data_IF_551764172209
#
_entry.id   IF_551764172209
#
_cell.length_a   1.000
_cell.length_b   1.000
_cell.length_c   1.000
_cell.angle_alpha   90.00
_cell.angle_beta   90.00
_cell.angle_gamma   90.00
#
_symmetry.space_group_name_H-M   'P 1'
#
loop_
_entity.id
_entity.type
_entity.pdbx_description
1 polymer ?
#
# COMPACT_ATOMS: atom_id res chain seq x y z
N UNK A 1 23.24 5.76 55.88
CA UNK A 1 21.75 4.80 55.17
C UNK A 1 21.54 5.36 53.88
N UNK A 2 22.66 5.08 53.02
CA UNK A 2 22.85 6.10 51.18
C UNK A 2 22.10 5.32 50.26
N UNK A 3 21.44 6.30 49.33
CA UNK A 3 20.65 6.41 48.21
C UNK A 3 21.62 6.08 47.56
N UNK A 4 21.17 5.46 45.93
CA UNK A 4 22.27 5.51 44.62
C UNK A 4 23.14 4.28 44.71
N UNK A 5 22.86 3.16 43.75
CA UNK A 5 23.46 3.67 42.63
C UNK A 5 23.38 2.22 41.63
N UNK A 6 22.26 1.76 40.74
CA UNK A 6 22.18 0.85 39.37
C UNK A 6 22.30 1.19 38.67
N UNK A 7 23.24 0.89 37.65
CA UNK A 7 24.04 1.62 36.64
C UNK A 7 22.77 1.57 35.28
N UNK A 8 22.23 2.86 35.03
CA UNK A 8 21.79 2.55 33.47
C UNK A 8 22.71 2.27 32.63
N UNK A 9 23.15 1.82 31.87
CA UNK A 9 23.46 0.70 30.93
C UNK A 9 23.81 -0.81 30.66
N UNK A 10 22.95 -1.49 31.32
CA UNK A 10 22.68 -2.89 30.70
C UNK A 10 21.75 -3.16 29.26
N UNK A 11 22.15 -3.83 28.50
CA UNK A 11 22.09 -3.94 27.16
C UNK A 11 20.90 -4.02 26.35
N UNK A 12 20.27 -3.70 25.71
CA UNK A 12 19.24 -3.78 24.55
C UNK A 12 19.44 -4.66 24.03
N UNK A 13 20.81 -5.39 23.41
CA UNK A 13 21.72 -6.42 23.26
C UNK A 13 21.40 -7.84 23.55
N UNK A 14 21.32 -8.43 25.00
CA UNK A 14 21.62 -8.93 25.65
C UNK A 14 20.00 -9.57 25.57
N UNK A 15 18.94 -8.28 25.68
CA UNK A 15 17.38 -8.75 25.65
C UNK A 15 16.97 -9.77 23.99
N UNK A 16 17.59 -8.93 22.88
CA UNK A 16 17.57 -9.35 21.66
C UNK A 16 18.36 -10.64 20.89
N UNK A 17 19.09 -10.91 21.85
CA UNK A 17 20.35 -12.25 21.68
C UNK A 17 19.39 -13.13 22.48
N UNK A 18 19.02 -13.05 23.27
CA UNK A 18 18.12 -14.13 24.39
C UNK A 18 16.67 -14.65 23.64
N UNK A 19 16.03 -13.25 23.12
CA UNK A 19 14.56 -13.27 22.22
C UNK A 19 15.07 -14.43 21.05
N UNK A 20 16.11 -14.16 20.81
CA UNK A 20 16.01 -14.68 18.89
C UNK A 20 16.40 -16.24 19.19
N UNK A 21 16.60 -16.94 20.52
CA UNK A 21 17.49 -18.06 21.05
C UNK A 21 16.76 -19.28 22.19
N UNK A 22 15.79 -18.68 22.43
CA UNK A 22 14.73 -19.63 23.47
C UNK A 22 13.67 -19.43 23.08
N UNK A 23 12.74 -21.30 22.80
CA UNK A 23 11.90 -21.52 22.53
C UNK A 23 10.50 -20.94 22.69
N UNK A 24 9.46 -21.24 21.81
CA UNK A 24 8.02 -20.69 22.30
C UNK A 24 7.46 -21.00 23.02
N UNK A 25 7.65 -21.87 24.31
CA UNK A 25 7.28 -21.96 25.34
C UNK A 25 7.11 -21.15 26.75
N UNK A 26 8.13 -20.05 27.21
CA UNK A 26 8.19 -18.94 27.98
C UNK A 26 6.84 -17.88 27.26
N UNK A 27 6.48 -17.86 25.77
CA UNK A 27 5.52 -16.92 26.13
C UNK A 27 4.35 -16.71 26.60
N UNK A 28 3.80 -17.67 27.13
CA UNK A 28 2.59 -17.77 28.16
C UNK A 28 2.81 -17.42 29.14
N UNK A 29 3.96 -17.36 29.55
CA UNK A 29 4.28 -17.30 31.32
C UNK A 29 4.33 -15.58 31.53
N UNK A 30 5.02 -14.62 30.24
CA UNK A 30 4.99 -13.63 29.80
C UNK A 30 3.58 -12.67 29.98
N UNK A 31 2.99 -13.33 28.67
CA UNK A 31 1.60 -12.94 29.29
C UNK A 31 0.67 -12.19 29.92
N UNK A 32 0.69 -13.26 31.22
CA UNK A 32 -0.03 -13.06 32.60
C UNK A 32 0.42 -11.89 33.23
N UNK A 33 2.02 -11.31 33.36
CA UNK A 33 2.42 -10.25 33.95
C UNK A 33 2.45 -9.27 33.30
N UNK A 34 1.71 -8.70 31.71
CA UNK A 34 1.86 -7.24 31.00
C UNK A 34 0.18 -7.28 31.05
N UNK A 35 -0.88 -7.83 31.84
CA UNK A 35 -2.00 -7.18 31.90
C UNK A 35 -2.67 -6.31 32.92
N UNK A 36 -1.19 -6.20 33.90
CA UNK A 36 -1.36 -5.14 34.56
C UNK A 36 -0.92 -3.26 34.23
N UNK A 37 -0.33 -3.66 32.88
CA UNK A 37 -0.06 -2.07 32.12
C UNK A 37 -0.75 -1.78 30.91
N UNK A 38 -1.47 -0.99 30.97
CA UNK A 38 -2.40 -0.57 30.16
C UNK A 38 -1.44 0.83 30.00
N UNK A 39 -0.20 0.61 28.84
CA UNK A 39 0.34 1.55 28.12
C UNK A 39 -0.10 1.07 27.06
N UNK A 40 -0.46 1.87 25.88
CA UNK A 40 -0.62 1.87 24.65
C UNK A 40 0.28 1.23 23.75
N UNK A 41 0.59 0.03 23.31
CA UNK A 41 1.11 -0.81 22.06
C UNK A 41 0.33 -0.66 20.77
N UNK A 42 0.07 0.22 20.27
CA UNK A 42 -0.61 0.86 19.53
C UNK A 42 0.41 1.81 18.30
N UNK A 43 1.51 1.90 17.39
CA UNK A 43 1.29 2.16 16.22
C UNK A 43 2.33 1.40 15.00
N UNK A 44 2.59 0.59 14.88
CA UNK A 44 3.78 -0.10 13.79
C UNK A 44 2.72 -1.39 12.70
N UNK A 45 1.86 -2.07 13.35
CA UNK A 45 1.33 -3.07 12.33
C UNK A 45 -0.02 -2.04 11.75
N UNK A 46 -0.43 -0.43 11.86
CA UNK A 46 -1.25 -0.09 10.79
C UNK A 46 -0.24 0.80 9.82
N UNK A 47 0.80 1.07 9.98
CA UNK A 47 1.71 1.29 9.20
C UNK A 47 2.36 0.49 8.12
N UNK A 48 2.56 -0.93 8.34
CA UNK A 48 3.00 -1.81 7.42
C UNK A 48 2.30 -2.26 7.06
N UNK A 49 1.06 -2.16 7.35
CA UNK A 49 -0.29 -2.83 6.41
C UNK A 49 -0.29 -2.02 5.45
N UNK A 50 -0.57 -0.83 5.19
CA UNK A 50 -0.97 0.58 4.32
C UNK A 50 0.35 0.27 3.19
N UNK A 51 1.33 -0.10 3.60
CA UNK A 51 2.71 -0.01 2.82
C UNK A 51 2.06 -1.16 1.59
N UNK A 52 1.89 -2.15 2.13
CA UNK A 52 1.79 -3.78 1.54
C UNK A 52 0.74 -3.34 0.60
N UNK A 53 -0.83 -2.57 0.87
CA UNK A 53 -1.58 -2.62 0.01
C UNK A 53 -1.78 -1.72 -1.23
N UNK A 54 -0.63 -0.39 -0.83
CA UNK A 54 -0.33 0.39 -1.85
C UNK A 54 0.22 -0.31 -2.90
N UNK A 55 1.58 -1.25 -2.34
CA UNK A 55 1.98 -1.76 -3.57
C UNK A 55 1.22 -2.92 -4.07
N UNK A 56 0.70 -3.68 -3.36
CA UNK A 56 -0.07 -4.54 -4.90
C UNK A 56 -1.36 -4.11 -5.49
N UNK A 57 -2.04 -3.00 -5.21
CA UNK A 57 -2.91 -2.09 -5.86
C UNK A 57 -2.06 -2.12 -6.92
N UNK A 58 -1.39 -0.95 -6.72
CA UNK A 58 -0.20 -0.08 -7.85
C UNK A 58 0.09 -1.31 -9.09
N UNK A 59 0.84 -2.49 -8.49
CA UNK A 59 1.13 -3.39 -9.20
C UNK A 59 0.01 -3.72 -10.13
N UNK A 60 -0.87 -4.39 -9.62
CA UNK A 60 -2.43 -4.24 -10.46
C UNK A 60 -3.09 -3.71 -10.94
N UNK A 61 -2.81 -1.71 -11.14
CA UNK A 61 -2.72 -1.01 -11.84
C UNK A 61 -2.01 -1.25 -12.97
N UNK A 62 -0.90 -0.90 -13.07
CA UNK A 62 0.28 -1.23 -13.88
C UNK A 62 0.35 -2.67 -15.09
N UNK A 63 -0.02 -3.85 -14.33
CA UNK A 63 -0.19 -4.74 -14.94
C UNK A 63 -1.39 -4.74 -16.41
N UNK A 64 -2.76 -3.94 -16.05
CA UNK A 64 -3.59 -3.77 -16.78
C UNK A 64 -2.88 -3.44 -17.68
N UNK A 65 -2.27 -1.58 -17.79
CA UNK A 65 -2.16 -1.07 -18.43
C UNK A 65 -1.22 -1.17 -19.57
N UNK A 66 -0.07 -2.12 -18.94
CA UNK A 66 1.07 -2.98 -19.90
C UNK A 66 -0.22 -3.72 -20.77
N UNK A 67 -0.73 -4.52 -20.32
CA UNK A 67 -1.96 -5.08 -21.08
C UNK A 67 -2.72 -4.57 -22.21
N UNK A 68 -2.99 -3.19 -21.65
CA UNK A 68 -3.93 -1.99 -22.53
C UNK A 68 -2.95 -1.60 -23.64
N UNK A 69 -1.86 -1.42 -23.63
CA UNK A 69 -0.45 -1.29 -24.22
C UNK A 69 -0.43 -1.99 -25.19
N UNK A 70 0.01 -3.87 -25.18
CA UNK A 70 0.04 -4.45 -25.79
C UNK A 70 -1.51 -5.15 -26.91
N UNK A 71 -2.47 -4.55 -26.45
CA UNK A 71 -3.86 -4.86 -26.79
C UNK A 71 -3.57 -3.62 -28.13
N UNK A 72 -3.71 -2.39 -27.62
CA UNK A 72 -3.04 -1.39 -28.89
C UNK A 72 -2.82 -1.56 -29.75
N UNK A 73 -1.12 -2.31 -29.94
CA UNK A 73 -0.57 -2.66 -30.82
C UNK A 73 -1.11 -3.47 -31.95
N UNK A 74 -2.38 -4.30 -31.43
CA UNK A 74 -2.91 -5.61 -32.17
C UNK A 74 -3.98 -4.87 -33.20
N UNK A 75 -3.89 -3.43 -33.06
CA UNK A 75 -5.03 -2.40 -33.91
C UNK A 75 -6.30 -1.73 -33.28
N UNK A 76 -6.97 -2.73 -32.54
CA UNK A 76 -7.60 -1.93 -30.98
C UNK A 76 -7.70 -1.21 -30.72
N UNK A 77 -8.69 -0.33 -30.31
CA UNK A 77 -8.85 0.43 -29.20
C UNK A 77 -9.74 0.06 -28.33
N UNK A 78 -8.79 -0.67 -26.69
CA UNK A 78 -8.88 -1.38 -26.10
C UNK A 78 -8.79 -0.15 -25.15
N UNK A 79 -10.33 0.08 -24.29
CA UNK A 79 -10.72 0.67 -22.87
C UNK A 79 -11.08 -0.07 -21.90
N UNK A 80 -10.04 0.44 -20.65
CA UNK A 80 -10.12 -0.22 -19.77
C UNK A 80 -10.86 0.27 -18.25
N UNK A 81 -11.82 0.15 -17.80
CA UNK A 81 -12.70 0.55 -16.74
C UNK A 81 -12.05 -0.30 -15.06
N UNK A 82 -11.99 0.92 -14.23
CA UNK A 82 -11.72 0.71 -12.48
C UNK A 82 -13.12 1.43 -11.92
N UNK A 83 -13.20 0.21 -11.26
CA UNK A 83 -14.52 0.53 -10.73
C UNK A 83 -14.65 -0.30 -8.33
N UNK A 84 -14.89 0.80 -7.94
CA UNK A 84 -15.21 0.87 -6.63
C UNK A 84 -16.11 0.73 -5.87
N UNK A 85 -16.82 -0.48 -5.52
CA UNK A 85 -17.90 -1.11 -4.85
C UNK A 85 -18.91 -1.12 -5.85
N UNK A 86 -18.16 -1.60 -7.37
CA UNK A 86 -19.15 -1.94 -8.28
C UNK A 86 -19.56 -0.34 -9.32
N UNK A 87 -19.13 0.87 -8.65
CA UNK A 87 -19.22 2.11 -9.20
C UNK A 87 -18.19 2.16 -10.36
N UNK A 88 -18.45 3.12 -11.46
CA UNK A 88 -17.25 3.19 -12.67
C UNK A 88 -16.53 4.64 -11.82
N UNK A 89 -15.60 4.75 -11.31
CA UNK A 89 -14.31 5.99 -11.06
C UNK A 89 -14.10 6.88 -12.37
N UNK A 90 -13.18 5.15 -12.75
CA UNK A 90 -12.53 6.06 -14.62
C UNK A 90 -12.75 5.14 -14.96
N UNK A 91 -12.23 5.50 -16.58
CA UNK A 91 -11.75 4.51 -17.52
C UNK A 91 -10.29 4.96 -17.90
N UNK A 92 -9.40 4.42 -18.74
CA UNK A 92 -8.06 4.39 -19.19
C UNK A 92 -7.92 3.77 -21.36
N UNK A 93 -8.03 4.90 -21.63
CA UNK A 93 -7.59 4.23 -23.20
C UNK A 93 -5.72 4.53 -23.17
N UNK A 94 -5.46 3.90 -24.65
CA UNK A 94 -4.28 4.15 -24.97
C UNK A 94 -3.90 4.20 -26.32
N UNK A 95 -3.66 5.07 -26.91
CA UNK A 95 -3.33 5.69 -28.41
C UNK A 95 -2.22 5.37 -29.12
N UNK A 96 -1.74 4.02 -29.34
CA UNK A 96 -0.79 4.05 -30.03
C UNK A 96 -0.04 4.55 -30.87
N UNK A 97 -0.74 5.54 -31.66
CA UNK A 97 -0.24 6.52 -32.47
C UNK A 97 0.11 7.40 -32.03
N UNK A 98 -0.20 8.32 -30.35
CA UNK A 98 0.81 9.03 -30.43
C UNK A 98 1.15 9.01 -28.65
N UNK A 99 1.48 7.75 -28.55
CA UNK A 99 1.92 7.01 -27.17
C UNK A 99 1.58 7.88 -26.03
N UNK A 100 -0.19 7.68 -25.70
CA UNK A 100 -0.65 8.90 -24.72
C UNK A 100 -1.80 7.93 -24.44
N UNK A 101 -1.99 8.20 -22.83
CA UNK A 101 -2.81 7.57 -22.26
C UNK A 101 -3.77 8.56 -22.48
N UNK A 102 -5.29 7.98 -22.05
CA UNK A 102 -6.45 9.13 -22.17
C UNK A 102 -6.70 8.21 -21.24
N UNK A 103 -6.92 9.77 -19.95
CA UNK A 103 -7.74 8.94 -18.08
C UNK A 103 -9.20 10.03 -18.04
N UNK A 104 -10.10 9.29 -18.62
CA UNK A 104 -11.77 9.88 -18.23
C UNK A 104 -11.68 9.46 -16.93
N UNK A 105 -12.38 10.33 -15.88
CA UNK A 105 -12.63 10.26 -14.51
C UNK A 105 -14.09 10.75 -14.66
N UNK A 106 -14.42 9.87 -14.28
CA UNK A 106 -15.78 9.63 -13.35
C UNK A 106 -16.79 10.88 -12.51
N UNK A 107 -17.40 11.90 -12.18
CA UNK A 107 -18.35 12.47 -10.89
C UNK A 107 -19.62 12.64 -11.18
N UNK A 108 -20.01 12.34 -9.94
CA UNK A 108 -21.94 12.05 -9.69
C UNK A 108 -22.37 13.66 -10.33
N UNK A 109 -22.91 13.71 -11.38
CA UNK A 109 -24.00 15.02 -11.54
C UNK A 109 -22.69 15.73 -12.75
N UNK A 110 -21.56 15.34 -12.90
CA UNK A 110 -20.82 16.12 -13.84
C UNK A 110 -20.48 15.37 -15.11
N UNK A 111 -19.97 16.34 -16.37
CA UNK A 111 -19.24 15.93 -17.11
C UNK A 111 -18.16 15.32 -17.00
N UNK A 112 -18.02 13.79 -17.64
CA UNK A 112 -16.32 12.93 -17.30
C UNK A 112 -15.08 13.86 -17.41
N UNK A 113 -14.12 14.37 -16.97
CA UNK A 113 -12.81 15.13 -17.12
C UNK A 113 -12.07 13.97 -17.72
N UNK A 114 -11.60 14.61 -18.95
CA UNK A 114 -10.63 13.68 -19.43
C UNK A 114 -9.29 14.21 -19.15
N UNK A 115 -7.71 13.76 -19.23
CA UNK A 115 -6.94 13.92 -18.74
C UNK A 115 -5.78 12.98 -19.96
N UNK A 116 -4.91 13.83 -20.44
CA UNK A 116 -3.92 12.64 -21.44
C UNK A 116 -2.50 13.23 -20.25
N UNK A 117 -1.75 11.16 -20.74
CA UNK A 117 -0.55 11.15 -19.73
C UNK A 117 0.48 10.38 -20.65
N UNK A 118 1.39 11.32 -21.19
CA UNK A 118 2.56 10.24 -21.83
C UNK A 118 3.38 9.39 -20.98
N UNK A 119 3.20 9.03 -19.62
CA UNK A 119 3.83 8.11 -19.00
C UNK A 119 3.00 7.55 -18.14
N UNK A 120 3.36 5.88 -18.29
CA UNK A 120 2.66 4.70 -17.52
C UNK A 120 2.77 4.70 -16.19
N UNK A 121 3.58 5.02 -15.39
CA UNK A 121 3.48 5.54 -13.83
C UNK A 121 2.95 6.75 -13.53
N UNK A 122 3.03 7.83 -14.01
CA UNK A 122 2.02 8.84 -13.85
C UNK A 122 0.75 8.48 -13.82
N UNK A 123 0.30 8.16 -15.10
CA UNK A 123 -1.44 7.78 -15.32
C UNK A 123 -1.73 6.97 -14.16
N UNK A 124 -1.23 5.85 -13.58
CA UNK A 124 -0.66 4.78 -12.86
C UNK A 124 -1.37 4.96 -11.20
N UNK A 125 -0.19 6.19 -11.03
CA UNK A 125 -0.23 6.83 -9.84
C UNK A 125 -1.69 7.82 -9.78
N UNK A 126 -1.74 8.67 -10.50
CA UNK A 126 -3.57 9.31 -10.43
C UNK A 126 -4.52 7.93 -10.46
N UNK A 127 -4.60 6.99 -11.07
CA UNK A 127 -5.89 5.83 -11.06
C UNK A 127 -5.86 5.50 -9.73
N UNK A 128 -4.50 5.27 -9.21
CA UNK A 128 -4.44 4.32 -7.34
C UNK A 128 -5.20 5.74 -6.63
N UNK A 129 -5.21 7.04 -7.02
CA UNK A 129 -4.89 7.86 -5.90
C UNK A 129 -7.06 8.09 -6.19
N UNK A 130 -7.03 7.34 -7.29
CA UNK A 130 -8.85 7.94 -7.91
C UNK A 130 -9.68 6.85 -6.77
N UNK A 131 -9.05 5.27 -7.02
CA UNK A 131 -9.62 4.54 -6.71
C UNK A 131 -9.05 3.86 -5.18
N UNK A 132 -8.24 4.30 -4.31
CA UNK A 132 -7.44 3.91 -3.34
C UNK A 132 -8.72 4.33 -2.15
#
# INVERSE_FOLDING_TARGET
MFFLFFPSYFDKFLVEFLANNLYPRVWNIFSVMTDRMSIAVKPIGRKIRERRDFMSLLQGILTRLVSLQEQAESGEVAQRYFEVNGERKCSVKFFDKSEMYELEVYQQGEKPQVYQFDNIDMVAIEIYDIIS
#
